data_IF_717174212048
#
_entry.id   IF_717174212048
#
_cell.length_a   1.000
_cell.length_b   1.000
_cell.length_c   1.000
_cell.angle_alpha   90.00
_cell.angle_beta   90.00
_cell.angle_gamma   90.00
#
_symmetry.space_group_name_H-M   'P 1'
#
loop_
_entity.id
_entity.type
_entity.pdbx_description
1 polymer ?
#
# COMPACT_ATOMS: atom_id res chain seq x y z
N UNK A 1 -3.38 15.08 27.75
CA UNK A 1 -3.39 16.90 26.84
C UNK A 1 -2.37 16.85 25.71
N UNK A 2 -3.28 16.14 24.20
CA UNK A 2 -2.37 15.61 23.67
C UNK A 2 -2.22 16.45 22.69
N UNK A 3 -0.72 17.00 22.32
CA UNK A 3 -0.37 18.26 21.36
C UNK A 3 0.13 17.02 19.56
N UNK A 4 -1.45 17.60 19.29
CA UNK A 4 -1.18 17.16 17.84
C UNK A 4 -0.67 18.19 17.09
N UNK A 5 0.82 17.96 16.52
CA UNK A 5 1.16 19.18 15.71
C UNK A 5 0.84 19.20 14.16
N UNK A 6 0.33 19.59 13.43
CA UNK A 6 -0.18 19.61 12.29
C UNK A 6 1.39 20.20 11.32
N UNK A 7 2.38 19.70 11.11
CA UNK A 7 3.63 19.95 10.62
C UNK A 7 3.71 19.61 9.37
N UNK A 8 2.58 18.70 8.85
CA UNK A 8 3.18 18.42 7.44
C UNK A 8 2.28 19.56 6.12
N UNK A 9 1.28 19.85 6.70
CA UNK A 9 0.74 21.15 5.98
C UNK A 9 1.04 22.50 5.63
N UNK A 10 2.01 23.08 6.81
CA UNK A 10 2.31 24.14 7.24
C UNK A 10 3.92 24.10 6.56
N UNK A 11 4.56 22.78 6.40
CA UNK A 11 5.70 22.75 6.13
C UNK A 11 6.34 22.94 4.26
N UNK A 12 4.74 21.97 3.52
CA UNK A 12 4.63 22.71 2.42
C UNK A 12 4.77 23.70 1.66
N UNK A 13 3.42 24.62 2.86
CA UNK A 13 2.90 25.60 2.32
C UNK A 13 4.17 26.65 2.11
N UNK A 14 5.27 26.83 3.75
CA UNK A 14 6.01 27.75 3.85
C UNK A 14 7.88 27.25 2.61
N UNK A 15 7.37 26.38 2.02
CA UNK A 15 8.92 25.83 1.53
C UNK A 15 8.19 26.11 -0.31
N UNK A 16 6.95 26.75 -0.87
CA UNK A 16 6.21 27.31 -1.89
C UNK A 16 6.69 28.60 -1.79
N UNK A 17 6.74 29.48 -0.84
CA UNK A 17 7.08 31.02 -0.66
C UNK A 17 8.51 31.34 -1.00
N UNK A 18 9.02 30.05 -0.63
CA UNK A 18 10.87 30.81 -1.34
C UNK A 18 11.73 29.87 -2.64
N UNK A 19 10.96 30.04 -3.62
CA UNK A 19 10.81 29.37 -4.63
C UNK A 19 11.64 28.14 -5.12
N UNK A 20 12.16 27.27 -4.14
CA UNK A 20 12.57 26.50 -3.67
C UNK A 20 12.04 25.17 -4.13
N UNK A 21 13.24 24.08 -5.17
CA UNK A 21 12.40 23.29 -5.94
C UNK A 21 13.01 21.78 -4.77
N UNK A 22 11.70 21.23 -4.57
CA UNK A 22 12.16 20.04 -3.88
C UNK A 22 12.57 18.71 -5.05
N UNK A 23 13.86 18.27 -4.48
CA UNK A 23 14.55 16.98 -4.99
C UNK A 23 13.68 15.96 -4.87
N UNK A 24 13.24 15.12 -5.97
CA UNK A 24 12.89 14.10 -6.15
C UNK A 24 13.71 12.72 -6.55
N UNK A 25 13.53 11.68 -5.69
CA UNK A 25 14.23 10.67 -6.24
C UNK A 25 14.09 9.58 -7.10
N UNK A 26 14.60 8.88 -8.07
CA UNK A 26 14.40 7.75 -8.81
C UNK A 26 14.69 6.50 -7.90
N UNK A 27 13.97 5.64 -8.55
CA UNK A 27 14.05 4.28 -7.55
C UNK A 27 15.47 3.61 -7.55
N UNK A 28 15.99 3.89 -8.48
CA UNK A 28 17.57 3.61 -8.56
C UNK A 28 18.15 4.40 -7.69
N UNK A 29 18.02 5.59 -7.75
CA UNK A 29 19.18 6.23 -6.51
C UNK A 29 18.13 5.60 -5.26
N UNK A 30 17.16 5.37 -4.51
CA UNK A 30 16.36 5.24 -3.53
C UNK A 30 17.44 3.61 -3.76
N UNK A 31 17.11 2.61 -3.91
CA UNK A 31 17.83 1.25 -3.85
C UNK A 31 19.37 1.51 -3.74
N UNK A 32 20.30 2.45 -4.78
CA UNK A 32 21.03 2.73 -4.15
C UNK A 32 21.83 3.59 -2.86
N UNK A 33 21.10 4.13 -1.98
CA UNK A 33 20.91 4.83 -0.82
C UNK A 33 20.53 3.41 0.05
N UNK A 34 19.84 2.81 0.00
CA UNK A 34 19.79 1.29 0.88
C UNK A 34 21.46 0.43 0.79
N UNK A 35 21.71 0.40 -0.50
CA UNK A 35 22.68 -0.64 -0.37
C UNK A 35 24.41 0.69 0.25
N UNK A 36 24.12 1.50 -0.04
CA UNK A 36 25.22 2.04 0.82
C UNK A 36 25.06 2.57 2.18
N UNK A 37 23.96 1.79 3.18
CA UNK A 37 23.35 2.14 4.05
C UNK A 37 23.22 3.45 4.67
N UNK A 38 22.97 4.27 4.28
CA UNK A 38 22.40 5.97 4.58
C UNK A 38 21.42 5.53 5.54
N UNK A 39 20.06 4.63 5.24
CA UNK A 39 19.20 4.70 6.20
C UNK A 39 19.72 3.24 7.38
N UNK A 40 18.95 3.71 8.48
CA UNK A 40 19.26 2.85 9.22
C UNK A 40 18.68 1.32 9.24
N UNK A 41 19.19 0.15 9.75
CA UNK A 41 18.49 -0.94 9.80
C UNK A 41 17.10 -1.17 10.40
N UNK A 42 16.33 -1.73 9.58
CA UNK A 42 14.68 -1.56 10.09
C UNK A 42 14.10 0.13 10.53
N UNK A 43 14.71 0.87 9.76
CA UNK A 43 14.27 2.29 9.40
C UNK A 43 13.08 2.43 8.04
N UNK A 44 11.92 2.51 9.13
CA UNK A 44 10.55 1.98 7.46
C UNK A 44 10.16 3.23 6.78
N UNK A 45 10.89 2.94 5.55
CA UNK A 45 11.39 4.22 4.60
C UNK A 45 10.68 3.73 3.26
N UNK A 46 10.02 4.47 2.97
CA UNK A 46 9.27 3.81 1.43
C UNK A 46 9.89 4.99 0.03
N UNK A 47 9.72 4.52 -0.83
CA UNK A 47 9.70 5.32 -2.31
C UNK A 47 8.00 5.89 -2.64
N UNK A 48 7.67 6.70 -2.60
CA UNK A 48 6.13 7.08 -3.17
C UNK A 48 6.36 8.30 -4.09
N UNK A 49 6.06 7.93 -5.44
CA UNK A 49 6.03 9.59 -6.42
C UNK A 49 7.72 10.34 -6.48
N UNK A 50 8.64 9.81 -6.00
CA UNK A 50 10.09 10.49 -5.83
C UNK A 50 10.34 10.95 -4.48
N UNK A 51 9.29 10.83 -3.49
CA UNK A 51 9.06 11.08 -2.42
C UNK A 51 9.50 9.81 -0.99
N UNK A 52 10.70 10.50 -0.16
CA UNK A 52 11.21 9.49 1.06
C UNK A 52 9.91 9.86 2.00
N UNK A 53 9.20 8.68 1.77
CA UNK A 53 7.77 8.80 3.28
C UNK A 53 8.61 7.28 4.52
N UNK A 54 8.42 8.08 5.33
CA UNK A 54 8.44 7.28 6.87
C UNK A 54 7.73 6.83 7.32
N UNK A 55 7.49 5.73 7.60
CA UNK A 55 5.67 4.98 7.99
C UNK A 55 6.01 5.03 9.41
N UNK A 56 4.64 5.08 10.52
CA UNK A 56 4.30 5.06 11.54
C UNK A 56 4.82 4.01 12.03
N UNK A 57 4.93 3.80 13.51
CA UNK A 57 5.29 2.44 13.66
C UNK A 57 3.77 1.47 14.68
N UNK A 58 3.39 0.51 13.84
CA UNK A 58 2.63 -0.52 14.50
C UNK A 58 1.56 -0.91 15.22
N UNK A 59 0.81 -0.71 15.86
CA UNK A 59 0.02 -1.21 16.63
C UNK A 59 -0.25 -2.63 16.33
N UNK A 60 -0.69 -3.54 17.83
CA UNK A 60 -0.72 -5.01 17.87
C UNK A 60 -2.01 -5.35 16.94
N UNK A 61 -3.42 -3.98 17.32
CA UNK A 61 -4.42 -4.61 16.07
C UNK A 61 -4.30 -4.53 14.41
N UNK A 62 -3.57 -3.30 13.79
CA UNK A 62 -2.60 -3.43 13.23
C UNK A 62 -2.15 -4.41 12.45
N UNK A 63 -1.62 -5.50 13.05
CA UNK A 63 -0.12 -6.27 13.08
C UNK A 63 -0.89 -7.74 12.57
N UNK A 64 -2.60 -7.42 13.76
CA UNK A 64 -3.01 -8.90 14.10
C UNK A 64 -4.24 -8.78 12.33
N UNK A 65 -4.16 -7.47 12.26
CA UNK A 65 -5.16 -7.79 10.67
C UNK A 65 -4.42 -7.76 9.49
N UNK A 66 -3.03 -8.16 9.30
CA UNK A 66 -2.18 -8.17 8.60
C UNK A 66 -2.29 -9.62 8.45
N UNK A 67 -1.60 -10.31 9.29
CA UNK A 67 -1.20 -12.10 10.11
C UNK A 67 -3.03 -12.61 9.74
N UNK A 68 -4.10 -12.05 9.59
CA UNK A 68 -5.12 -13.12 9.70
C UNK A 68 -5.56 -12.27 7.87
N UNK A 69 -5.49 -11.44 7.53
CA UNK A 69 -5.86 -10.86 5.47
C UNK A 69 -4.92 -12.24 4.99
N UNK A 70 -3.59 -11.70 5.46
CA UNK A 70 -2.09 -12.49 4.34
C UNK A 70 -2.76 -14.06 4.78
N UNK A 71 -3.26 -15.09 6.22
CA UNK A 71 -3.93 -15.75 6.03
C UNK A 71 -4.93 -16.27 4.80
N UNK A 72 -5.89 -15.65 4.88
CA UNK A 72 -6.99 -15.65 4.28
C UNK A 72 -7.24 -15.70 2.63
N UNK A 73 -5.65 -14.50 2.24
CA UNK A 73 -5.40 -14.94 1.03
C UNK A 73 -4.63 -15.69 0.93
N UNK A 74 -3.75 -16.24 1.37
CA UNK A 74 -2.64 -17.46 1.03
C UNK A 74 -4.20 -18.66 0.49
N UNK A 75 -4.81 -19.12 1.40
CA UNK A 75 -6.03 -19.93 1.70
C UNK A 75 -7.02 -20.02 -0.08
N UNK A 76 -7.03 -18.32 -0.02
CA UNK A 76 -8.05 -18.10 -1.10
C UNK A 76 -7.25 -18.26 -2.64
N UNK A 77 -6.18 -18.09 -2.53
CA UNK A 77 -5.29 -17.83 -3.70
C UNK A 77 -4.86 -19.22 -4.24
N UNK A 78 -4.30 -20.12 -2.99
CA UNK A 78 -3.93 -21.52 -3.15
C UNK A 78 -2.29 -21.64 -3.37
N UNK A 79 -1.73 -22.80 -4.07
CA UNK A 79 -0.56 -22.91 -4.49
C UNK A 79 -0.39 -22.04 -5.89
N UNK A 80 1.34 -21.92 -6.04
CA UNK A 80 1.31 -20.85 -7.24
C UNK A 80 1.15 -19.43 -7.29
N UNK A 81 0.77 -19.08 -5.71
CA UNK A 81 0.51 -17.37 -5.18
C UNK A 81 1.21 -17.33 -3.75
N UNK A 82 1.61 -16.22 -3.75
CA UNK A 82 2.54 -15.78 -2.28
C UNK A 82 1.95 -14.33 -1.90
N UNK A 83 0.94 -14.47 -0.70
CA UNK A 83 0.53 -13.31 -0.24
C UNK A 83 2.18 -12.92 0.55
N UNK A 84 2.86 -11.72 -0.33
CA UNK A 84 4.15 -11.23 0.64
C UNK A 84 3.42 -10.27 1.78
N UNK A 85 4.10 -10.09 2.71
CA UNK A 85 3.82 -9.15 3.81
C UNK A 85 4.94 -8.20 4.18
N UNK A 86 4.46 -7.07 4.24
CA UNK A 86 5.48 -5.33 4.64
C UNK A 86 6.45 -5.93 3.75
N UNK A 87 6.84 -5.64 2.43
CA UNK A 87 7.65 -5.99 1.34
C UNK A 87 6.96 -5.25 -0.02
N UNK A 88 8.58 -4.52 -0.07
CA UNK A 88 8.60 -3.45 -1.13
C UNK A 88 8.39 -3.94 -2.58
N UNK A 89 7.60 -3.38 -3.46
CA UNK A 89 6.92 -3.66 -4.42
C UNK A 89 7.51 -2.78 -5.51
N UNK A 90 8.11 -2.70 -6.76
CA UNK A 90 9.51 -2.13 -7.45
C UNK A 90 8.04 -1.33 -8.48
N UNK A 91 7.40 -0.38 -8.28
CA UNK A 91 6.27 -0.55 -9.24
C UNK A 91 6.34 -0.02 -10.68
N UNK A 92 7.47 1.38 -10.41
CA UNK A 92 7.73 1.96 -11.82
C UNK A 92 9.23 3.09 -11.45
N UNK A 93 9.34 4.14 -12.08
CA UNK A 93 11.12 4.47 -11.46
C UNK A 93 10.72 5.27 -10.57
N UNK A 94 10.13 5.97 -9.93
CA UNK A 94 9.77 6.80 -8.65
C UNK A 94 9.29 6.23 -8.02
N UNK A 95 8.48 4.87 -7.50
CA UNK A 95 7.80 4.17 -6.61
C UNK A 95 8.27 3.11 -6.17
N UNK A 96 8.92 2.73 -5.10
CA UNK A 96 8.65 1.09 -4.61
C UNK A 96 8.14 1.36 -2.82
N UNK A 97 6.74 1.54 -3.07
CA UNK A 97 5.98 1.16 -1.56
C UNK A 97 6.29 0.08 -0.76
N UNK A 98 5.89 0.03 0.24
CA UNK A 98 6.02 -1.57 1.18
C UNK A 98 4.50 -1.53 1.54
N UNK A 99 3.43 -2.50 0.69
CA UNK A 99 1.99 -2.56 1.22
C UNK A 99 2.36 -3.72 2.16
N UNK A 100 1.31 -3.56 3.31
CA UNK A 100 0.49 -4.46 4.52
C UNK A 100 0.75 -5.81 3.61
N UNK A 101 0.32 -5.75 2.64
CA UNK A 101 0.30 -7.62 2.16
C UNK A 101 0.06 -6.94 0.66
N UNK A 102 0.75 -7.99 -0.27
CA UNK A 102 1.15 -7.98 -1.79
C UNK A 102 1.28 -9.33 -2.32
N UNK A 103 -0.36 -9.51 -3.29
CA UNK A 103 -0.16 -11.10 -3.68
C UNK A 103 0.22 -11.12 -5.22
N UNK A 104 1.22 -11.98 -5.15
CA UNK A 104 2.11 -12.45 -6.73
C UNK A 104 2.30 -13.47 -6.82
N UNK A 105 2.24 -13.50 -7.92
CA UNK A 105 2.67 -15.19 -8.79
C UNK A 105 3.80 -16.06 -7.90
N UNK A 106 3.85 -17.28 -7.56
CA UNK A 106 5.06 -17.72 -7.58
C UNK A 106 5.11 -18.56 -6.43
N UNK A 107 6.62 -18.30 -5.75
CA UNK A 107 7.07 -18.62 -4.36
C UNK A 107 7.95 -17.24 -3.46
N UNK A 108 8.16 -17.19 -3.00
CA UNK A 108 9.54 -16.24 -2.04
C UNK A 108 10.87 -16.30 -2.90
N UNK A 109 11.25 -17.73 -3.07
CA UNK A 109 12.37 -17.70 -4.06
C UNK A 109 12.58 -16.98 -5.68
N UNK A 110 11.49 -16.80 -5.69
CA UNK A 110 11.48 -16.04 -7.51
C UNK A 110 11.53 -14.73 -7.48
N UNK A 111 11.55 -14.39 -5.94
CA UNK A 111 11.25 -12.04 -5.64
C UNK A 111 13.16 -12.42 -4.73
N UNK A 112 13.79 -13.24 -4.81
CA UNK A 112 15.47 -13.66 -4.41
C UNK A 112 16.17 -12.82 -5.30
N UNK A 113 16.34 -11.79 -5.99
CA UNK A 113 17.11 -11.08 -6.77
C UNK A 113 16.38 -9.87 -6.88
N UNK A 114 14.76 -9.24 -7.02
CA UNK A 114 14.45 -8.05 -7.50
C UNK A 114 13.14 -7.84 -6.61
N UNK A 115 12.53 -7.23 -6.38
CA UNK A 115 11.35 -6.67 -5.73
C UNK A 115 10.50 -7.15 -7.25
N UNK A 116 9.13 -7.64 -6.76
CA UNK A 116 7.93 -8.04 -7.71
C UNK A 116 7.30 -6.40 -7.92
N UNK A 117 7.24 -6.04 -9.27
CA UNK A 117 6.17 -5.31 -9.71
C UNK A 117 4.97 -5.05 -10.04
N UNK A 118 4.39 -6.35 -10.00
CA UNK A 118 2.92 -6.49 -10.72
C UNK A 118 2.11 -7.34 -9.78
N UNK A 119 2.13 -7.27 -8.40
CA UNK A 119 0.92 -8.01 -7.63
C UNK A 119 -0.60 -7.51 -8.31
N UNK A 120 -1.25 -8.57 -8.55
CA UNK A 120 -2.54 -9.26 -8.58
C UNK A 120 -3.88 -8.64 -7.54
N UNK A 121 -3.05 -8.20 -6.09
CA UNK A 121 -3.90 -7.70 -5.29
C UNK A 121 -3.17 -6.91 -4.11
N UNK A 122 -3.64 -5.62 -3.74
CA UNK A 122 -2.68 -4.98 -2.96
C UNK A 122 -3.56 -4.64 -1.94
N UNK A 123 -3.18 -5.20 -0.47
CA UNK A 123 -4.05 -4.53 0.64
C UNK A 123 -3.09 -3.65 1.51
N UNK A 124 -3.70 -2.72 2.02
CA UNK A 124 -3.29 -1.75 3.22
C UNK A 124 -4.39 -2.24 4.26
N UNK A 125 -3.51 -2.51 5.74
CA UNK A 125 -4.59 -2.40 7.10
C UNK A 125 -4.64 -0.88 7.55
N UNK A 126 -5.60 -0.03 7.48
CA UNK A 126 -5.72 1.46 7.88
C UNK A 126 -6.27 1.63 9.43
N UNK A 127 -5.64 2.09 10.01
CA UNK A 127 -5.68 2.99 11.15
C UNK A 127 -5.88 4.30 11.41
N UNK A 128 -4.26 4.81 11.41
CA UNK A 128 -4.04 6.18 11.59
C UNK A 128 -4.00 6.53 9.99
N UNK A 129 -3.38 5.55 8.91
CA UNK A 129 -3.00 5.78 7.95
C UNK A 129 -4.32 6.08 6.64
N UNK A 130 -5.32 5.83 7.29
CA UNK A 130 -6.80 5.85 6.07
C UNK A 130 -6.51 7.02 4.92
N UNK A 131 -6.37 8.17 5.29
CA UNK A 131 -6.97 9.50 4.76
C UNK A 131 -5.22 9.25 3.19
N UNK A 132 -4.10 8.62 3.38
CA UNK A 132 -3.08 8.37 2.79
C UNK A 132 -3.39 7.15 1.96
N UNK A 133 -4.01 6.58 2.81
CA UNK A 133 -4.13 4.88 2.03
C UNK A 133 -5.20 5.40 0.73
N UNK A 134 -6.69 5.96 1.27
CA UNK A 134 -7.14 6.42 0.14
C UNK A 134 -6.86 7.34 -0.51
N UNK A 135 -6.16 8.18 -0.81
CA UNK A 135 -5.89 9.46 -1.62
C UNK A 135 -4.40 9.18 -2.37
N UNK A 136 -3.18 9.13 -1.91
CA UNK A 136 -2.04 8.79 -2.28
C UNK A 136 -1.75 7.53 -2.76
N UNK A 137 -2.00 6.54 -1.78
CA UNK A 137 -1.40 4.97 -2.18
C UNK A 137 -2.49 4.61 -3.01
N UNK A 138 -3.62 4.84 -2.89
CA UNK A 138 -5.21 4.32 -3.82
C UNK A 138 -4.51 4.87 -5.40
N UNK A 139 -3.86 6.46 -5.38
CA UNK A 139 -3.50 7.02 -7.05
C UNK A 139 -2.54 6.60 -7.08
N UNK A 140 -1.75 6.61 -6.49
CA UNK A 140 -0.20 5.81 -6.65
C UNK A 140 -0.35 3.65 -7.52
N UNK A 141 -1.19 3.40 -6.80
CA UNK A 141 -1.82 1.88 -7.63
C UNK A 141 -2.33 2.01 -8.37
N UNK A 142 -3.25 2.89 -8.61
CA UNK A 142 -4.12 2.83 -9.98
C UNK A 142 -3.00 3.86 -11.27
N UNK A 143 -2.20 4.71 -11.07
CA UNK A 143 -1.22 4.70 -11.97
C UNK A 143 -0.50 3.65 -12.70
N UNK A 144 -0.10 3.01 -11.83
CA UNK A 144 0.74 1.66 -11.48
C UNK A 144 -0.36 0.40 -12.62
N UNK A 145 -1.92 0.84 -12.47
CA UNK A 145 -2.36 -0.29 -13.34
C UNK A 145 -2.69 -1.44 -12.28
N UNK A 146 -2.64 -1.82 -10.80
CA UNK A 146 -2.80 -2.37 -10.38
C UNK A 146 -4.87 -2.42 -10.22
N UNK A 147 -4.65 -4.21 -10.24
CA UNK A 147 -6.23 -4.52 -10.88
C UNK A 147 -7.39 -4.49 -9.77
N UNK A 148 -6.82 -4.98 -8.47
CA UNK A 148 -7.92 -5.14 -7.43
C UNK A 148 -6.91 -3.98 -5.89
N UNK A 149 -7.47 -3.48 -5.25
CA UNK A 149 -6.57 -2.78 -4.31
C UNK A 149 -7.36 -2.80 -3.04
N UNK A 150 -7.23 -3.07 -1.95
CA UNK A 150 -8.07 -3.35 -0.64
C UNK A 150 -7.67 -2.27 0.25
N UNK A 151 -8.52 -1.60 1.12
CA UNK A 151 -8.19 -0.89 2.08
C UNK A 151 -8.88 -1.97 3.49
N UNK A 152 -8.42 -2.17 4.36
CA UNK A 152 -9.19 -3.06 5.59
C UNK A 152 -8.81 -2.06 6.85
N UNK A 153 -9.74 -1.27 6.26
CA UNK A 153 -10.42 -0.25 7.34
C UNK A 153 -10.57 -0.45 8.43
N UNK A 154 -9.58 -0.68 9.78
CA UNK A 154 -9.77 -0.53 11.30
C UNK A 154 -10.50 0.21 11.76
N UNK A 155 -11.02 1.60 11.67
CA UNK A 155 -11.37 2.16 12.32
C UNK A 155 -13.07 2.02 12.09
N UNK A 156 -13.47 1.89 10.73
CA UNK A 156 -15.11 1.99 10.36
C UNK A 156 -15.12 0.64 10.93
N UNK A 157 -14.47 -1.22 10.81
CA UNK A 157 -14.59 -2.21 10.73
C UNK A 157 -14.69 -2.59 9.66
N UNK A 158 -14.59 -2.33 8.46
CA UNK A 158 -14.86 -2.31 6.79
C UNK A 158 -13.73 -2.91 6.20
N UNK A 159 -14.59 -3.93 5.17
CA UNK A 159 -13.12 -3.65 3.78
C UNK A 159 -13.88 -2.90 2.82
N UNK A 160 -12.54 -1.67 2.57
CA UNK A 160 -13.12 -0.86 1.24
C UNK A 160 -12.41 -2.06 -0.11
N UNK A 161 -12.71 -1.85 -1.07
CA UNK A 161 -12.74 -2.54 -2.37
C UNK A 161 -12.11 -1.73 -3.43
N UNK A 162 -11.37 -1.49 -4.42
CA UNK A 162 -11.05 -0.15 -5.15
C UNK A 162 -10.23 -1.36 -6.56
N UNK A 163 -11.51 -0.84 -7.42
CA UNK A 163 -10.75 -1.65 -9.01
C UNK A 163 -11.15 -0.23 -10.12
N UNK A 164 -10.89 -0.94 -11.14
CA UNK A 164 -11.10 -0.28 -12.94
C UNK A 164 -10.23 0.89 -12.67
N UNK A 165 -8.53 0.98 -12.45
CA UNK A 165 -7.83 2.37 -12.32
C UNK A 165 -8.35 2.65 -13.66
N UNK A 166 -8.50 3.85 -13.72
CA UNK A 166 -8.48 5.30 -14.61
C UNK A 166 -7.80 6.60 -14.44
N UNK A 167 -7.36 7.71 -15.81
CA UNK A 167 -6.97 8.84 -15.24
C UNK A 167 -7.93 9.68 -14.76
N UNK A 168 -7.45 10.25 -14.17
CA UNK A 168 -7.87 11.31 -13.25
C UNK A 168 -6.96 12.66 -12.54
N UNK A 169 -7.11 13.81 -13.53
CA UNK A 169 -6.34 14.98 -13.70
C UNK A 169 -5.87 15.59 -12.05
N UNK A 170 -7.56 14.99 -11.18
CA UNK A 170 -7.51 15.94 -10.25
C UNK A 170 -7.15 15.34 -8.87
N UNK A 171 -6.45 13.73 -9.34
CA UNK A 171 -5.67 12.75 -8.05
C UNK A 171 -4.25 13.35 -8.33
N UNK A 172 -3.49 13.06 -7.10
CA UNK A 172 -2.15 13.00 -6.46
C UNK A 172 -0.98 12.32 -7.66
N UNK A 173 -1.51 11.56 -8.40
CA UNK A 173 -0.69 11.03 -9.56
C UNK A 173 -1.53 10.84 -10.85
N UNK A 174 -2.09 11.42 -11.20
CA UNK A 174 -2.97 11.50 -12.15
C UNK A 174 -3.93 10.15 -12.89
N UNK A 175 -3.94 9.43 -11.45
CA UNK A 175 -4.85 8.27 -11.99
C UNK A 175 -5.82 7.91 -10.65
N UNK A 176 -6.81 7.61 -10.44
CA UNK A 176 -7.71 6.62 -9.29
C UNK A 176 -8.51 5.48 -10.10
N UNK A 177 -8.98 4.51 -9.02
CA UNK A 177 -9.80 3.81 -8.96
C UNK A 177 -11.80 4.82 -9.27
N UNK A 178 -12.31 3.57 -10.26
CA UNK A 178 -13.45 4.20 -10.68
C UNK A 178 -14.59 3.55 -9.66
N UNK A 179 -14.29 2.37 -9.49
CA UNK A 179 -14.76 1.71 -8.60
C UNK A 179 -14.66 1.57 -7.15
N UNK A 180 -15.84 2.00 -6.59
CA UNK A 180 -15.23 1.82 -4.83
C UNK A 180 -16.33 1.04 -4.19
N UNK A 181 -16.33 -0.40 -3.88
CA UNK A 181 -16.97 -0.61 -2.69
C UNK A 181 -16.90 -1.08 -1.56
N UNK A 182 -17.98 -1.15 -0.62
CA UNK A 182 -17.43 -1.48 1.09
C UNK A 182 -18.46 -2.19 1.40
N UNK A 183 -17.96 -3.33 2.61
CA UNK A 183 -17.83 -4.62 2.62
C UNK A 183 -18.00 -4.66 4.71
N UNK A 184 -19.61 -4.42 5.15
CA UNK A 184 -19.09 -5.24 6.40
C UNK A 184 -18.65 -6.68 6.85
N UNK A 185 -18.35 -6.82 8.33
CA UNK A 185 -17.99 -7.83 8.12
C UNK A 185 -18.95 -9.40 7.99
N UNK A 186 -20.18 -8.95 8.31
CA UNK A 186 -21.19 -10.20 7.92
C UNK A 186 -21.05 -10.50 6.14
N UNK A 187 -20.53 -9.51 5.28
CA UNK A 187 -20.47 -9.84 3.70
C UNK A 187 -19.12 -10.95 3.54
N UNK A 188 -19.20 -11.03 1.98
CA UNK A 188 -18.14 -12.00 1.35
C UNK A 188 -17.32 -10.91 0.49
N UNK A 189 -16.03 -11.00 0.32
CA UNK A 189 -15.46 -10.49 -0.84
C UNK A 189 -14.85 -11.84 -1.63
N UNK A 190 -14.47 -11.84 -3.13
CA UNK A 190 -14.08 -12.10 -3.89
C UNK A 190 -12.80 -11.27 -4.32
N UNK A 191 -11.63 -12.06 -4.57
CA UNK A 191 -10.26 -10.98 -5.22
C UNK A 191 -10.40 -11.96 -6.92
N UNK A 192 -10.11 -10.36 -7.30
CA UNK A 192 -10.31 -10.57 -8.56
C UNK A 192 -9.54 -11.62 -9.65
N UNK A 193 -8.24 -11.83 -9.01
CA UNK A 193 -7.39 -13.09 -9.53
C UNK A 193 -8.03 -14.60 -8.98
N UNK A 194 -8.62 -14.46 -7.75
CA UNK A 194 -9.04 -15.90 -7.25
C UNK A 194 -10.80 -16.29 -7.39
N UNK A 195 -11.17 -15.85 -8.50
CA UNK A 195 -12.37 -15.47 -9.14
C UNK A 195 -13.51 -16.53 -8.22
N UNK A 196 -13.27 -17.93 -8.18
CA UNK A 196 -13.53 -19.30 -7.01
C UNK A 196 -13.46 -19.40 -5.62
N UNK A 197 -13.09 -18.32 -5.41
CA UNK A 197 -12.67 -18.09 -3.92
C UNK A 197 -13.83 -16.37 -3.05
N UNK A 198 -14.50 -16.92 -2.26
CA UNK A 198 -14.98 -15.98 -1.34
C UNK A 198 -14.53 -15.58 0.02
N UNK A 199 -14.21 -14.72 0.94
CA UNK A 199 -13.16 -14.33 1.46
C UNK A 199 -14.50 -13.46 3.01
N UNK A 200 -15.23 -14.60 3.51
CA UNK A 200 -15.69 -13.32 4.69
C UNK A 200 -15.18 -12.72 4.98
N UNK A 201 -15.33 -11.63 5.50
CA UNK A 201 -14.51 -9.86 5.84
C UNK A 201 -14.42 -10.31 7.32
N UNK A 202 -15.23 -10.75 7.97
CA UNK A 202 -14.74 -10.90 9.53
C UNK A 202 -13.75 -11.88 9.76
N UNK A 203 -13.45 -12.66 8.76
CA UNK A 203 -12.09 -13.10 8.96
C UNK A 203 -10.61 -12.45 8.73
N UNK A 204 -11.30 -11.45 8.31
CA UNK A 204 -9.96 -10.16 7.82
C UNK A 204 -9.71 -9.49 9.28
N UNK A 205 -10.71 -9.33 10.07
CA UNK A 205 -11.14 -8.04 10.84
C UNK A 205 -10.02 -9.02 12.09
N UNK A 206 -9.56 -8.06 12.73
CA UNK A 206 -8.89 -8.16 14.04
C UNK A 206 -10.08 -8.51 15.12
#
# INVERSE_FOLDING_TARGET
MTLTRPWAADTMRVMASYGSKTRRFSRAEYERLIELGVFQPGEPIELIGGDLIVAEPQGAVHYTGIRKTAKALEAAFGPGWHARTQGPIGLDDDSEPEPDIAVVPGSPEDYSRAHPSRPVLTVEVAESSLAIDRHHKGSLYARAGLPDYWILNLVDRVLEVYREPAPDSAAPFGWRYIRREVFDASAGVTPLAAPGSSIPVSRLLP
#
